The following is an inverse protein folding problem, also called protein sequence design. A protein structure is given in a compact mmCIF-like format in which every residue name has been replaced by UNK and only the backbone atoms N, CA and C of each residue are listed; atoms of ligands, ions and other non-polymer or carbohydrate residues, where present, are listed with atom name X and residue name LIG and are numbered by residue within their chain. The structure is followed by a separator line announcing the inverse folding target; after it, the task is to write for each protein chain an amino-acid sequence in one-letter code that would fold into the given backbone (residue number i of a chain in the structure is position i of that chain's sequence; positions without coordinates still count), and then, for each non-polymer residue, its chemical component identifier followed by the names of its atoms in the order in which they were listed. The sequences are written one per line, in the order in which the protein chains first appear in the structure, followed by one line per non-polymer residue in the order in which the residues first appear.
data_IF_381466681974
#
_entry.id   IF_381466681974
#
_cell.length_a   1.000
_cell.length_b   1.000
_cell.length_c   1.000
_cell.angle_alpha   90.00
_cell.angle_beta   90.00
_cell.angle_gamma   90.00
#
_symmetry.space_group_name_H-M   'P 1'
#
loop_
_entity.id
_entity.type
_entity.pdbx_description
1 polymer ?
#
# COMPACT_ATOMS: atom_id res chain seq x y z
N UNK A 1 11.19 -18.26 -20.42
CA UNK A 1 11.55 -19.25 -19.24
C UNK A 1 11.79 -18.70 -17.88
N UNK A 2 11.03 -19.91 -16.97
CA UNK A 2 11.20 -19.08 -15.70
C UNK A 2 12.75 -19.66 -15.34
N UNK A 3 13.81 -19.21 -15.19
CA UNK A 3 15.18 -19.29 -14.90
C UNK A 3 15.32 -19.07 -13.28
N UNK A 4 14.25 -18.81 -12.75
CA UNK A 4 14.73 -18.02 -11.10
C UNK A 4 13.46 -18.94 -10.34
N UNK A 5 12.89 -20.30 -10.81
CA UNK A 5 11.84 -20.65 -10.16
C UNK A 5 12.16 -21.58 -8.96
N UNK A 6 14.11 -22.12 -8.75
CA UNK A 6 14.23 -22.66 -7.78
C UNK A 6 14.55 -22.30 -6.61
N UNK A 7 14.89 -20.91 -7.15
CA UNK A 7 15.11 -19.80 -6.05
C UNK A 7 14.01 -19.61 -5.51
N UNK A 8 12.95 -19.07 -6.20
CA UNK A 8 11.70 -18.34 -5.63
C UNK A 8 11.36 -19.53 -4.90
N UNK A 9 11.24 -20.81 -5.12
CA UNK A 9 11.06 -22.45 -4.30
C UNK A 9 11.63 -22.14 -3.34
N UNK A 10 12.76 -22.09 -3.09
CA UNK A 10 13.08 -22.64 -1.63
C UNK A 10 13.18 -21.43 -0.76
N UNK A 11 12.86 -19.63 -1.46
CA UNK A 11 12.46 -18.85 -0.78
C UNK A 11 11.27 -18.65 -0.20
N UNK A 12 10.49 -19.17 -1.00
CA UNK A 12 9.09 -19.69 -0.45
C UNK A 12 8.33 -20.35 0.72
N UNK A 13 9.92 -20.70 1.33
CA UNK A 13 10.08 -21.83 2.53
C UNK A 13 10.37 -20.96 3.75
N UNK A 14 10.81 -19.76 3.53
CA UNK A 14 11.42 -18.98 4.37
C UNK A 14 10.19 -18.06 5.56
N UNK A 15 10.43 -18.88 6.77
CA UNK A 15 9.45 -18.13 7.56
C UNK A 15 10.79 -17.14 8.68
N UNK A 16 9.78 -15.77 8.60
CA UNK A 16 10.00 -14.74 9.01
C UNK A 16 9.08 -14.41 10.22
N UNK A 17 9.59 -14.39 11.63
CA UNK A 17 8.20 -13.74 12.87
C UNK A 17 7.55 -14.88 13.02
N UNK A 18 8.27 -16.17 13.12
CA UNK A 18 7.75 -17.66 13.28
C UNK A 18 6.25 -17.41 12.20
N UNK A 19 6.07 -16.83 11.28
CA UNK A 19 5.28 -16.73 9.98
C UNK A 19 5.93 -17.05 8.72
N UNK A 20 5.52 -17.96 7.69
CA UNK A 20 5.29 -18.22 6.43
C UNK A 20 5.57 -16.59 5.59
N UNK A 21 6.39 -16.20 5.28
CA UNK A 21 5.86 -15.17 3.76
C UNK A 21 5.32 -15.57 3.11
N UNK A 22 3.69 -15.63 2.99
CA UNK A 22 2.93 -15.92 2.11
C UNK A 22 2.80 -14.44 1.10
N UNK A 23 2.12 -14.98 -0.20
CA UNK A 23 1.85 -13.57 -1.53
C UNK A 23 0.22 -13.26 -0.62
N UNK A 24 0.16 -14.51 0.19
CA UNK A 24 -2.10 -13.87 0.38
C UNK A 24 -2.15 -12.36 0.70
N UNK A 25 -1.02 -11.50 2.10
CA UNK A 25 -1.41 -10.78 2.10
C UNK A 25 -0.79 -9.47 1.26
N UNK A 26 0.32 -10.08 0.49
CA UNK A 26 0.59 -9.50 -0.74
C UNK A 26 -0.53 -8.88 -1.61
N UNK A 27 -1.13 -10.14 -2.22
CA UNK A 27 -2.31 -9.79 -3.07
C UNK A 27 -3.40 -9.40 -2.29
N UNK A 28 -3.88 -9.56 -1.33
CA UNK A 28 -5.13 -8.87 -0.62
C UNK A 28 -4.73 -7.47 -0.21
N UNK A 29 -3.24 -6.64 -0.30
CA UNK A 29 -3.03 -5.57 -0.36
C UNK A 29 -2.96 -4.65 -2.09
N UNK A 30 -2.53 -5.62 -3.22
CA UNK A 30 -2.82 -4.89 -4.32
C UNK A 30 -4.05 -5.47 -4.67
N UNK A 31 -5.20 -6.07 -4.41
CA UNK A 31 -6.54 -6.14 -4.44
C UNK A 31 -7.24 -4.63 -3.93
N UNK A 32 -7.00 -4.28 -3.28
CA UNK A 32 -7.56 -3.01 -2.27
C UNK A 32 -6.98 -1.72 -2.91
N UNK A 33 -5.74 -1.84 -3.46
CA UNK A 33 -5.34 -0.82 -4.53
C UNK A 33 -6.37 -0.68 -5.39
N UNK A 34 -6.59 -1.90 -6.37
CA UNK A 34 -7.57 -1.81 -7.97
C UNK A 34 -8.54 -1.53 -7.33
N UNK A 35 -9.26 -1.37 -5.88
CA UNK A 35 -10.39 -1.01 -5.71
C UNK A 35 -10.56 0.56 -5.75
N UNK A 36 -9.27 0.75 -5.23
CA UNK A 36 -9.22 2.21 -5.03
C UNK A 36 -8.84 3.03 -6.05
N UNK A 37 -8.02 2.45 -7.29
CA UNK A 37 -7.67 2.80 -8.72
C UNK A 37 -9.32 2.87 -8.94
N UNK A 38 -9.74 1.98 -9.51
CA UNK A 38 -11.27 1.61 -10.10
C UNK A 38 -11.92 2.64 -9.70
N UNK A 39 -12.57 2.92 -8.56
CA UNK A 39 -13.32 3.91 -8.07
C UNK A 39 -12.73 5.55 -8.16
N UNK A 40 -11.58 5.26 -8.40
CA UNK A 40 -10.92 6.73 -8.31
C UNK A 40 -11.69 8.02 -9.74
N UNK A 41 -12.14 7.31 -10.54
CA UNK A 41 -12.83 8.08 -11.52
C UNK A 41 -11.50 8.48 -12.65
N UNK A 42 -10.54 8.14 -12.84
CA UNK A 42 -9.10 8.26 -13.23
C UNK A 42 -8.47 8.81 -12.51
N UNK A 43 -6.90 8.72 -12.89
CA UNK A 43 -5.75 9.65 -12.14
C UNK A 43 -5.44 10.33 -12.90
N UNK A 44 -5.04 11.66 -12.17
CA UNK A 44 -4.83 12.76 -12.36
C UNK A 44 -3.51 13.22 -12.12
N UNK A 45 -3.19 12.92 -10.78
CA UNK A 45 -1.88 13.07 -9.92
C UNK A 45 -1.94 11.78 -9.64
N UNK A 46 -0.56 11.18 -9.61
CA UNK A 46 0.03 10.47 -9.09
C UNK A 46 0.78 10.19 -7.32
N UNK A 47 0.69 11.53 -7.10
CA UNK A 47 1.34 12.07 -5.63
C UNK A 47 -0.47 11.68 -4.72
N UNK A 48 -1.50 12.43 -5.44
CA UNK A 48 -2.85 12.61 -4.69
C UNK A 48 -3.03 10.87 -4.91
N UNK A 49 -2.99 10.00 -6.12
CA UNK A 49 -3.55 8.69 -5.76
C UNK A 49 -2.60 7.97 -4.62
N UNK A 50 -1.39 7.75 -4.47
CA UNK A 50 -0.47 7.64 -3.50
C UNK A 50 -0.88 7.84 -2.19
N UNK A 51 -1.08 8.98 -1.89
CA UNK A 51 -1.91 9.69 -0.68
C UNK A 51 -3.14 8.86 -0.36
N UNK A 52 -4.14 8.87 -0.99
CA UNK A 52 -5.43 8.09 -0.95
C UNK A 52 -4.92 6.56 -0.82
N UNK A 53 -3.95 5.99 -1.28
CA UNK A 53 -3.76 4.39 -1.03
C UNK A 53 -3.19 4.49 0.39
N UNK A 54 -2.48 5.28 0.72
CA UNK A 54 -1.69 5.26 2.15
C UNK A 54 -2.56 5.53 3.30
N UNK A 55 -3.60 6.36 3.14
CA UNK A 55 -4.44 6.39 3.68
C UNK A 55 -5.38 5.58 4.04
N UNK A 56 -6.07 4.84 3.18
CA UNK A 56 -7.19 3.97 3.16
C UNK A 56 -6.86 2.59 3.67
N UNK A 57 -5.24 2.31 3.42
CA UNK A 57 -4.71 1.05 3.76
C UNK A 57 -4.35 1.32 5.28
N UNK A 58 -3.95 2.29 5.57
CA UNK A 58 -3.18 2.28 7.28
C UNK A 58 -4.37 3.59 7.76
N UNK A 59 -5.42 2.40 7.91
CA UNK A 59 -6.26 3.21 8.82
C UNK A 59 -6.11 3.92 10.01
N UNK A 60 -5.25 3.30 10.61
CA UNK A 60 -4.88 3.66 12.14
C UNK A 60 -3.51 4.57 12.37
N UNK A 61 -2.98 5.07 10.99
CA UNK A 61 -2.11 5.89 10.95
C UNK A 61 -2.35 6.97 10.39
N UNK A 62 -2.58 8.33 11.39
CA UNK A 62 -2.18 9.40 10.64
C UNK A 62 -1.56 9.82 9.58
N UNK A 63 -1.75 10.34 8.78
CA UNK A 63 -1.06 10.72 7.68
C UNK A 63 -0.75 12.19 8.29
N UNK A 64 0.74 12.51 8.96
CA UNK A 64 0.90 14.01 9.36
C UNK A 64 1.30 14.42 8.69
N UNK A 65 0.32 15.57 7.55
CA UNK A 65 0.44 16.45 6.33
C UNK A 65 0.90 17.71 7.30
N UNK A 66 2.59 17.88 7.65
CA UNK A 66 2.79 19.20 8.12
C UNK A 66 1.91 19.76 7.59
N UNK A 67 1.94 20.20 6.13
CA UNK A 67 1.23 21.31 5.62
C UNK A 67 -0.10 21.30 5.81
N UNK A 68 -1.17 20.37 6.32
CA UNK A 68 -2.16 20.95 6.76
C UNK A 68 -2.63 21.55 7.58
N UNK A 69 -1.79 21.41 9.16
CA UNK A 69 -1.83 22.41 10.29
C UNK A 69 -1.75 23.53 10.13
N UNK A 70 -0.85 23.57 8.98
CA UNK A 70 -0.93 25.38 8.57
C UNK A 70 -2.11 26.26 8.02
N UNK A 71 -2.94 25.13 7.76
CA UNK A 71 -4.18 26.15 7.00
C UNK A 71 -5.18 25.77 7.96
N UNK A 72 -5.22 25.02 8.88
CA UNK A 72 -6.59 24.70 10.37
C UNK A 72 -5.84 26.03 11.11
N UNK A 73 -4.86 26.14 11.62
CA UNK A 73 -4.24 26.90 12.52
C UNK A 73 -4.05 28.36 12.15
N UNK A 74 -4.53 29.06 10.93
CA UNK A 74 -4.97 30.44 10.42
C UNK A 74 -6.80 30.64 10.48
N UNK A 75 -7.04 29.58 10.64
CA UNK A 75 -8.91 29.83 10.59
C UNK A 75 -9.20 29.85 11.70
N UNK A 76 -8.78 29.80 12.96
CA UNK A 76 -9.10 29.83 14.20
C UNK A 76 -8.44 31.14 14.63
#
# INVERSE_FOLDING_TARGET
MIQTWKVEIKNSFIMSKGRRISNGPIESTNSKIKTIIKVSNGIRDFRRLRGKIMYSINKDTPLKNENIKKYIDITK
#
